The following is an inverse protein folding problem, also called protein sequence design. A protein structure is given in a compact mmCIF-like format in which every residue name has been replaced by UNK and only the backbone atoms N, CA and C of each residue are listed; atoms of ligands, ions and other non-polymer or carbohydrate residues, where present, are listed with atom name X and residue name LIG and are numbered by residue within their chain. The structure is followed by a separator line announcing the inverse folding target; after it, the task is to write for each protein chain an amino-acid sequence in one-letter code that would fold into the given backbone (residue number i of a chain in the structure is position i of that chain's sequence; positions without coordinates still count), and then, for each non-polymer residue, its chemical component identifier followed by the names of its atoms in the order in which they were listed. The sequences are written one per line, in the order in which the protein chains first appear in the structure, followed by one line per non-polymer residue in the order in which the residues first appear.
data_IF_225857176971
#
_entry.id   IF_225857176971
#
_cell.length_a   1.000
_cell.length_b   1.000
_cell.length_c   1.000
_cell.angle_alpha   90.00
_cell.angle_beta   90.00
_cell.angle_gamma   90.00
#
_symmetry.space_group_name_H-M   'P 1'
#
loop_
_entity.id
_entity.type
_entity.pdbx_description
1 polymer ?
#
# COMPACT_ATOMS: atom_id res chain seq x y z
N UNK A 1 9.40 0.57 -23.29
CA UNK A 1 9.38 -0.84 -23.05
C UNK A 1 8.25 -1.47 -22.88
N UNK A 2 7.61 -0.92 -22.22
CA UNK A 2 6.06 -1.81 -22.01
C UNK A 2 5.39 -1.67 -23.26
N UNK A 3 5.29 -0.72 -24.28
CA UNK A 3 4.47 -0.82 -25.49
C UNK A 3 5.16 -1.92 -26.42
N UNK A 4 6.44 -2.40 -26.59
CA UNK A 4 6.94 -3.18 -27.21
C UNK A 4 6.62 -4.61 -26.64
N UNK A 5 6.59 -4.79 -25.53
CA UNK A 5 6.46 -6.23 -24.78
C UNK A 5 4.42 -6.49 -25.25
N UNK A 6 3.58 -5.55 -25.06
CA UNK A 6 2.51 -5.25 -25.38
C UNK A 6 1.76 -6.02 -27.57
N UNK A 7 3.44 -4.88 -28.12
CA UNK A 7 2.87 -5.47 -29.50
C UNK A 7 3.38 -6.69 -29.71
N UNK A 8 4.54 -7.22 -28.97
CA UNK A 8 4.64 -8.46 -29.14
C UNK A 8 3.59 -9.67 -28.53
N UNK A 9 2.84 -9.23 -28.26
CA UNK A 9 1.69 -10.30 -27.63
C UNK A 9 0.53 -10.08 -28.38
N UNK A 10 -0.10 -9.10 -29.30
CA UNK A 10 -0.48 -9.02 -29.70
C UNK A 10 -0.21 -9.63 -31.02
N UNK A 11 1.13 -9.65 -31.56
CA UNK A 11 1.62 -10.29 -32.94
C UNK A 11 1.32 -11.87 -32.68
N UNK A 12 1.01 -12.61 -31.24
CA UNK A 12 0.79 -13.76 -31.31
C UNK A 12 -0.86 -14.33 -31.56
N UNK A 13 -1.39 -13.23 -31.91
CA UNK A 13 -3.09 -13.16 -32.37
C UNK A 13 -3.47 -13.00 -31.25
N UNK A 14 -3.33 -12.33 -30.08
CA UNK A 14 -4.50 -12.17 -28.63
C UNK A 14 -5.01 -10.63 -29.52
N UNK A 15 -6.43 -10.70 -28.99
CA UNK A 15 -7.40 -9.91 -29.36
C UNK A 15 -7.35 -9.20 -27.89
N UNK A 16 -7.23 -7.72 -28.30
CA UNK A 16 -7.35 -6.61 -27.02
C UNK A 16 -8.45 -6.21 -27.10
N UNK A 17 -9.80 -6.51 -25.72
CA UNK A 17 -10.73 -5.26 -26.02
C UNK A 17 -10.27 -4.15 -24.92
N UNK A 18 -10.16 -3.12 -25.19
CA UNK A 18 -9.70 -1.89 -24.26
C UNK A 18 -10.92 -0.94 -23.76
N UNK A 19 -10.75 -0.39 -22.63
CA UNK A 19 -12.29 0.38 -21.98
C UNK A 19 -13.56 -0.70 -21.92
N UNK A 20 -13.60 -1.78 -21.21
CA UNK A 20 -14.21 -2.76 -21.07
C UNK A 20 -14.21 -2.89 -19.48
N UNK A 21 -15.26 -2.97 -18.21
CA UNK A 21 -15.18 -3.40 -17.34
C UNK A 21 -15.92 -4.53 -16.76
N UNK A 22 -15.59 -5.42 -16.32
CA UNK A 22 -16.26 -6.82 -15.71
C UNK A 22 -18.13 -5.91 -14.75
N UNK A 23 -19.17 -6.90 -14.94
CA UNK A 23 -20.42 -6.30 -14.84
C UNK A 23 -20.59 -4.79 -14.83
N UNK A 24 -19.97 -4.43 -15.65
CA UNK A 24 -20.65 -2.90 -16.43
C UNK A 24 -21.22 -3.37 -17.57
N UNK A 25 -20.02 -3.79 -18.66
CA UNK A 25 -19.75 -4.08 -20.42
C UNK A 25 -20.19 -5.58 -20.65
N UNK A 26 -19.75 -6.04 -19.68
CA UNK A 26 -19.95 -7.79 -19.47
C UNK A 26 -19.94 -8.66 -18.39
N UNK A 27 -20.60 -9.38 -18.46
CA UNK A 27 -20.35 -10.62 -16.84
C UNK A 27 -19.57 -11.66 -17.54
N UNK A 28 -19.19 -12.32 -15.96
CA UNK A 28 -18.23 -13.31 -16.35
C UNK A 28 -19.11 -15.06 -16.88
N UNK A 29 -19.81 -15.05 -16.52
CA UNK A 29 -21.16 -16.13 -16.99
C UNK A 29 -21.18 -15.98 -18.95
N UNK A 30 -21.27 -15.16 -19.22
CA UNK A 30 -21.22 -14.59 -20.69
C UNK A 30 -19.73 -15.06 -21.47
N UNK A 31 -18.51 -14.87 -20.77
CA UNK A 31 -17.65 -15.50 -21.11
C UNK A 31 -17.35 -17.00 -20.75
N UNK A 32 -17.75 -17.57 -19.91
CA UNK A 32 -17.82 -19.15 -19.52
C UNK A 32 -18.56 -19.81 -20.31
N UNK A 33 -19.99 -19.06 -21.00
CA UNK A 33 -20.17 -19.88 -22.35
C UNK A 33 -19.79 -19.71 -23.55
N UNK A 34 -19.05 -18.61 -24.22
CA UNK A 34 -18.32 -18.34 -25.23
C UNK A 34 -17.06 -18.94 -25.18
N UNK A 35 -16.47 -19.39 -24.27
CA UNK A 35 -14.78 -20.09 -24.42
C UNK A 35 -14.53 -20.99 -23.33
N UNK A 36 -13.57 -21.65 -23.52
CA UNK A 36 -13.36 -22.94 -23.55
C UNK A 36 -13.01 -22.76 -22.09
N UNK A 37 -12.13 -21.89 -21.42
CA UNK A 37 -11.83 -21.88 -20.68
C UNK A 37 -11.39 -20.01 -20.18
N UNK A 38 -11.59 -19.33 -19.09
CA UNK A 38 -11.62 -17.89 -18.84
C UNK A 38 -10.68 -18.22 -17.55
N UNK A 39 -9.53 -17.50 -17.75
CA UNK A 39 -8.23 -17.05 -17.07
C UNK A 39 -8.87 -15.56 -16.23
N UNK A 40 -8.92 -15.65 -14.85
CA UNK A 40 -9.42 -14.40 -14.03
C UNK A 40 -8.09 -13.76 -13.45
N UNK A 41 -8.00 -12.64 -14.15
CA UNK A 41 -6.52 -11.86 -13.75
C UNK A 41 -7.41 -10.42 -13.17
N UNK A 42 -8.13 -10.40 -12.28
CA UNK A 42 -7.98 -8.74 -12.39
C UNK A 42 -7.31 -8.02 -11.24
N UNK A 43 -6.64 -8.53 -10.61
CA UNK A 43 -5.78 -7.70 -9.39
C UNK A 43 -5.93 -7.81 -8.30
N UNK A 44 -5.79 -7.02 -8.05
CA UNK A 44 -5.99 -6.56 -6.10
C UNK A 44 -5.88 -5.14 -6.12
N UNK A 45 -6.87 -4.36 -6.04
CA UNK A 45 -7.49 -2.94 -6.52
C UNK A 45 -8.03 -2.65 -4.87
N UNK A 46 -8.28 -3.22 -4.45
CA UNK A 46 -9.13 -2.52 -2.53
C UNK A 46 -8.01 -2.29 -1.74
N UNK A 47 -7.84 -1.29 -1.50
CA UNK A 47 -6.60 -1.21 -0.31
C UNK A 47 -6.84 -2.06 0.81
N UNK A 48 -6.20 -2.54 1.51
CA UNK A 48 -6.53 -2.98 3.01
C UNK A 48 -6.27 -1.89 3.72
N UNK A 49 -7.78 -1.85 4.53
CA UNK A 49 -7.58 -1.35 5.76
C UNK A 49 -7.51 -1.79 7.42
N UNK A 50 -6.78 -0.69 7.84
CA UNK A 50 -5.93 -1.22 9.09
C UNK A 50 -6.85 -1.48 10.40
N UNK A 51 -8.08 -0.84 10.14
CA UNK A 51 -9.43 -0.50 10.92
C UNK A 51 -8.77 0.04 12.49
N UNK A 52 -7.74 1.79 12.49
CA UNK A 52 -7.10 1.93 13.45
C UNK A 52 -8.49 3.19 13.33
N UNK A 53 -8.31 3.73 14.41
CA UNK A 53 -8.93 4.94 14.52
C UNK A 53 -8.62 5.94 13.86
N UNK A 54 -9.58 7.00 13.22
CA UNK A 54 -8.73 7.98 12.49
C UNK A 54 -8.65 8.16 11.54
N UNK A 55 -8.82 6.33 10.89
CA UNK A 55 -8.41 6.18 9.52
C UNK A 55 -9.27 6.81 8.03
N UNK A 56 -10.45 7.64 8.48
CA UNK A 56 -11.24 8.24 8.07
C UNK A 56 -10.84 10.19 7.99
N UNK A 57 -10.07 10.96 8.41
CA UNK A 57 -9.83 11.78 9.00
C UNK A 57 -8.88 12.46 7.19
N UNK A 58 -9.56 13.87 6.84
CA UNK A 58 -8.38 14.22 6.31
C UNK A 58 -7.18 14.10 5.88
N UNK A 59 -6.39 13.89 5.03
CA UNK A 59 -5.07 13.79 5.38
C UNK A 59 -4.35 12.13 5.29
N UNK A 60 -5.11 11.40 5.49
CA UNK A 60 -4.97 9.92 5.29
C UNK A 60 -5.65 9.33 3.80
N UNK A 61 -4.25 8.92 2.92
CA UNK A 61 -4.31 8.19 1.65
C UNK A 61 -3.85 6.99 1.50
N UNK A 62 -4.70 6.23 0.57
CA UNK A 62 -4.40 4.79 0.28
C UNK A 62 -2.80 5.00 -0.63
N UNK A 63 -1.37 4.58 -0.41
CA UNK A 63 -0.24 4.42 -1.70
C UNK A 63 -1.00 4.28 -2.69
N UNK A 64 -1.57 2.79 -2.81
CA UNK A 64 -1.70 2.93 -4.36
C UNK A 64 -2.54 3.95 -4.92
N UNK A 65 -3.69 4.43 -4.41
CA UNK A 65 -4.24 5.46 -4.97
C UNK A 65 -3.50 6.83 -5.23
N UNK A 66 -2.49 6.63 -4.72
CA UNK A 66 -1.80 8.08 -4.84
C UNK A 66 -1.12 8.31 -5.90
N UNK A 67 -0.52 6.36 -5.99
CA UNK A 67 0.88 6.57 -7.43
C UNK A 67 -0.07 6.28 -8.32
N UNK A 68 -1.02 5.27 -8.92
CA UNK A 68 -2.08 4.91 -9.13
C UNK A 68 -2.43 6.58 -10.71
N UNK A 69 -3.52 7.17 -9.74
CA UNK A 69 -3.68 8.26 -10.07
C UNK A 69 -3.20 9.81 -10.50
N UNK A 70 -2.05 9.65 -9.57
CA UNK A 70 -1.06 11.07 -9.44
C UNK A 70 -1.79 12.29 -8.31
N UNK A 71 -2.70 12.04 -7.83
CA UNK A 71 -3.54 12.87 -7.45
C UNK A 71 -2.85 13.24 -5.83
N UNK A 72 -1.76 14.00 -5.52
CA UNK A 72 -0.84 14.25 -4.47
C UNK A 72 -1.26 15.81 -3.74
N UNK A 73 -2.20 15.72 -2.38
CA UNK A 73 -1.76 17.05 -1.71
C UNK A 73 -0.44 17.71 -2.19
N UNK A 74 -0.53 19.28 -1.35
CA UNK A 74 1.09 19.64 -1.21
C UNK A 74 1.35 19.50 0.18
N UNK A 75 2.54 18.63 -0.48
CA UNK A 75 3.30 18.31 0.50
C UNK A 75 4.73 19.31 1.17
N UNK A 76 4.89 20.45 0.40
CA UNK A 76 5.99 21.69 0.96
C UNK A 76 5.76 21.45 2.70
N UNK A 77 7.01 21.14 2.88
CA UNK A 77 7.19 21.44 4.46
C UNK A 77 6.70 20.66 5.58
N UNK A 78 6.00 19.69 4.97
CA UNK A 78 4.77 18.07 5.69
C UNK A 78 5.53 17.56 6.68
N UNK A 79 5.37 16.93 7.47
CA UNK A 79 5.72 15.47 8.01
C UNK A 79 4.28 14.45 7.39
N UNK A 80 5.13 13.17 6.69
CA UNK A 80 4.62 12.63 6.41
C UNK A 80 4.80 11.52 6.58
N UNK A 81 4.01 10.32 7.30
CA UNK A 81 3.95 8.99 7.32
C UNK A 81 3.60 7.76 6.47
N UNK A 82 4.52 6.89 6.38
CA UNK A 82 4.14 5.84 5.33
C UNK A 82 3.87 4.30 5.95
N UNK A 83 2.56 3.95 6.19
CA UNK A 83 2.69 2.69 6.84
C UNK A 83 2.60 1.88 6.01
N UNK A 84 3.78 0.65 6.24
CA UNK A 84 4.16 -0.18 5.34
C UNK A 84 5.70 -0.87 5.16
N UNK A 85 5.80 -1.43 4.48
CA UNK A 85 7.27 -2.18 4.46
C UNK A 85 7.83 -2.41 2.55
N UNK A 86 6.49 -2.67 2.13
CA UNK A 86 6.31 -2.95 0.47
C UNK A 86 7.18 -2.08 -0.39
N UNK A 87 7.05 -2.35 -1.74
CA UNK A 87 7.31 -1.44 -2.63
C UNK A 87 6.38 -0.19 -3.28
N UNK A 88 5.04 -0.44 -2.49
CA UNK A 88 4.44 0.35 -2.47
C UNK A 88 4.52 1.38 -1.74
N UNK A 89 5.43 1.05 -0.86
CA UNK A 89 5.59 2.39 0.55
C UNK A 89 6.87 3.10 -0.01
N UNK A 90 7.77 2.26 -0.21
CA UNK A 90 8.89 2.99 -0.65
C UNK A 90 8.59 3.79 -2.42
N UNK A 91 8.31 3.15 -3.17
CA UNK A 91 7.57 3.80 -3.72
C UNK A 91 6.91 5.61 -3.62
N UNK A 92 5.75 5.54 -2.62
CA UNK A 92 4.98 6.40 -2.04
C UNK A 92 6.24 7.53 -1.31
N UNK A 93 7.01 7.10 -0.60
CA UNK A 93 8.05 7.70 0.21
C UNK A 93 8.89 8.56 -0.68
N UNK A 94 9.70 7.76 -1.58
CA UNK A 94 10.40 8.53 -2.32
C UNK A 94 9.73 9.76 -2.93
N UNK A 95 8.48 9.29 -3.77
CA UNK A 95 8.05 10.19 -4.17
C UNK A 95 7.20 11.55 -4.04
N UNK A 96 6.66 11.74 -2.57
CA UNK A 96 6.54 12.43 -1.63
C UNK A 96 7.50 13.00 -0.92
N UNK A 97 8.58 12.61 -0.61
CA UNK A 97 10.14 13.26 -0.71
C UNK A 97 10.30 14.04 -2.00
N UNK A 98 10.66 13.81 -2.98
CA UNK A 98 10.45 14.46 -4.07
C UNK A 98 9.79 15.25 -4.53
N UNK A 99 8.26 15.76 -4.22
CA UNK A 99 7.43 16.58 -3.74
C UNK A 99 7.23 17.44 -2.86
N UNK A 100 8.30 17.36 -2.32
CA UNK A 100 8.71 18.56 -1.16
C UNK A 100 8.40 18.57 0.51
N UNK A 101 7.74 17.56 0.66
CA UNK A 101 7.75 16.90 2.14
C UNK A 101 9.08 17.09 2.83
N UNK A 102 9.16 17.71 3.89
CA UNK A 102 10.27 18.38 4.77
C UNK A 102 10.16 16.64 5.82
N UNK A 103 9.90 15.99 6.01
CA UNK A 103 10.30 14.66 7.07
C UNK A 103 8.91 13.53 6.61
N UNK A 104 10.00 12.35 5.85
CA UNK A 104 9.23 11.32 5.57
C UNK A 104 9.76 10.08 6.51
N UNK A 105 8.49 9.55 7.06
CA UNK A 105 8.63 8.54 7.95
C UNK A 105 8.13 7.39 7.38
N UNK A 106 8.99 6.40 7.36
CA UNK A 106 8.58 4.39 6.72
C UNK A 106 8.28 3.83 8.04
N UNK A 107 6.79 3.63 8.37
CA UNK A 107 6.49 3.14 9.81
C UNK A 107 6.20 0.93 9.43
N UNK A 108 6.81 0.47 10.24
CA UNK A 108 7.15 -0.60 9.67
C UNK A 108 6.93 -1.55 10.55
N UNK A 109 5.95 -2.70 11.57
CA UNK A 109 5.87 -3.15 12.48
C UNK A 109 6.57 -4.13 12.72
N UNK A 110 7.34 -4.66 11.31
CA UNK A 110 8.65 -5.72 11.68
C UNK A 110 10.18 -4.89 11.70
N UNK A 111 11.14 -5.35 11.78
CA UNK A 111 12.40 -5.23 11.47
C UNK A 111 12.57 -5.16 10.29
N UNK A 112 13.95 -4.82 9.33
CA UNK A 112 14.35 -4.34 8.34
C UNK A 112 14.37 -5.35 7.32
N UNK A 113 14.87 -6.39 8.01
CA UNK A 113 15.18 -7.75 7.15
C UNK A 113 13.98 -8.70 6.80
N UNK A 114 12.36 -7.94 7.57
CA UNK A 114 11.64 -8.88 6.97
C UNK A 114 10.75 -8.00 6.44
N UNK A 115 11.36 -6.77 5.71
CA UNK A 115 10.95 -5.71 4.57
C UNK A 115 10.26 -6.83 3.28
N UNK A 116 9.49 -6.51 2.38
CA UNK A 116 8.94 -7.44 1.07
C UNK A 116 9.84 -6.47 0.15
N UNK A 117 10.14 -4.89 0.79
CA UNK A 117 10.23 -4.18 -0.68
C UNK A 117 11.84 -4.73 -0.82
N UNK A 118 12.20 -4.45 -2.09
CA UNK A 118 13.67 -4.47 -2.92
C UNK A 118 14.38 -4.25 -2.18
N UNK A 119 15.57 -4.66 -1.65
CA UNK A 119 16.87 -4.35 -0.25
C UNK A 119 17.53 -2.69 -1.23
N UNK A 120 17.35 -2.58 -2.78
CA UNK A 120 17.72 -1.45 -3.41
C UNK A 120 16.72 -0.60 -3.08
N UNK A 121 15.51 -0.22 -3.14
CA UNK A 121 14.59 0.85 -2.81
C UNK A 121 14.85 1.38 -1.48
N UNK A 122 14.97 0.75 -0.65
CA UNK A 122 15.15 0.39 0.66
C UNK A 122 16.25 1.42 1.09
N UNK A 123 17.59 0.85 0.51
CA UNK A 123 18.89 1.46 0.56
C UNK A 123 18.41 2.99 -0.36
N UNK A 124 17.92 3.41 -1.64
CA UNK A 124 17.66 4.78 -1.77
C UNK A 124 17.36 5.58 -1.34
N UNK A 125 16.38 4.88 -0.94
CA UNK A 125 15.21 5.64 -0.02
C UNK A 125 15.64 6.28 1.80
N UNK A 126 16.42 5.73 2.09
CA UNK A 126 17.45 6.06 3.12
C UNK A 126 18.39 7.14 2.51
N UNK A 127 19.05 6.93 1.69
CA UNK A 127 20.10 8.05 1.05
C UNK A 127 19.21 9.08 0.34
N UNK A 128 17.96 9.20 0.11
CA UNK A 128 17.14 10.15 0.01
C UNK A 128 16.59 10.86 1.27
N UNK A 129 16.85 10.38 2.26
CA UNK A 129 16.38 11.25 3.82
C UNK A 129 15.07 10.72 4.43
N UNK A 130 14.92 9.47 4.26
CA UNK A 130 13.58 9.29 4.53
C UNK A 130 13.96 8.38 5.66
N UNK A 131 13.52 8.43 6.95
CA UNK A 131 13.38 7.90 8.11
C UNK A 131 12.47 6.97 8.07
N UNK A 132 13.42 5.64 9.03
CA UNK A 132 12.53 4.44 9.12
C UNK A 132 12.10 4.03 10.55
N UNK A 133 11.19 3.84 11.05
CA UNK A 133 10.79 3.64 12.19
C UNK A 133 10.50 1.84 12.36
N UNK A 134 11.12 1.21 12.47
CA UNK A 134 11.19 -0.32 12.64
C UNK A 134 10.44 -1.22 13.88
N UNK A 135 10.27 -2.17 14.08
CA UNK A 135 9.22 -2.95 15.21
C UNK A 135 8.78 -1.52 15.37
N UNK A 136 7.27 -1.16 14.90
CA UNK A 136 7.22 0.15 14.94
C UNK A 136 5.29 0.56 14.87
N UNK A 137 4.22 0.03 15.49
CA UNK A 137 2.88 -0.10 15.00
C UNK A 137 2.10 1.32 14.77
N UNK A 138 1.36 1.86 14.10
CA UNK A 138 0.31 2.41 14.53
C UNK A 138 -1.22 1.82 15.52
N UNK A 139 -1.64 2.66 16.22
CA UNK A 139 -2.52 2.58 16.72
C UNK A 139 -4.04 3.25 16.73
N UNK A 140 -3.60 4.14 16.30
CA UNK A 140 -4.66 5.63 16.33
C UNK A 140 -3.83 6.42 15.30
N UNK A 141 -4.32 7.08 14.43
CA UNK A 141 -4.59 8.91 13.99
C UNK A 141 -5.04 9.62 14.67
N UNK A 142 -4.78 10.81 15.17
CA UNK A 142 -5.27 11.73 16.00
C UNK A 142 -5.11 13.14 15.30
N UNK A 143 -6.54 13.53 15.34
CA UNK A 143 -6.57 14.84 14.81
C UNK A 143 -8.57 15.00 15.10
N UNK A 144 -9.13 16.22 14.73
CA UNK A 144 -10.17 16.86 14.68
C UNK A 144 -11.46 16.46 13.22
N UNK A 145 -10.62 17.25 12.11
CA UNK A 145 -11.12 16.68 11.07
C UNK A 145 -9.54 16.49 10.17
N UNK A 146 -8.68 16.78 10.33
CA UNK A 146 -7.71 16.53 9.83
C UNK A 146 -6.57 15.61 10.51
N UNK A 147 -6.00 15.15 9.85
CA UNK A 147 -4.71 14.21 10.69
C UNK A 147 -3.81 15.62 11.16
N UNK A 148 -3.28 15.04 12.96
CA UNK A 148 -2.25 16.56 13.40
C UNK A 148 -0.94 15.33 14.14
N UNK A 149 -1.77 14.28 14.82
CA UNK A 149 -1.05 13.05 15.12
C UNK A 149 -1.05 11.97 14.97
N UNK A 150 0.00 10.92 15.23
CA UNK A 150 -0.10 9.33 15.31
C UNK A 150 0.15 9.16 16.66
N UNK A 151 -0.35 7.81 16.79
CA UNK A 151 -0.14 7.25 18.36
C UNK A 151 0.34 5.76 17.97
N UNK A 152 1.56 6.08 18.20
CA UNK A 152 2.50 4.43 17.58
C UNK A 152 2.89 3.95 19.14
N UNK A 153 3.07 1.92 18.90
CA UNK A 153 3.32 1.63 19.74
C UNK A 153 4.66 0.64 18.99
N UNK A 154 5.58 0.42 19.84
CA UNK A 154 6.77 -0.42 19.90
C UNK A 154 5.94 -1.84 19.47
N UNK A 155 7.35 -2.75 18.86
CA UNK A 155 6.51 -3.99 18.55
C UNK A 155 7.54 -4.62 18.55
N UNK A 156 7.71 -6.40 19.48
CA UNK A 156 8.74 -7.46 19.01
C UNK A 156 8.02 -8.22 18.23
N UNK A 157 9.11 -9.13 17.78
CA UNK A 157 9.20 -10.33 16.74
C UNK A 157 9.05 -11.36 17.54
N UNK A 158 7.98 -12.08 17.63
CA UNK A 158 7.54 -13.75 18.52
C UNK A 158 7.25 -14.62 17.63
N UNK A 159 7.76 -15.87 17.41
CA UNK A 159 7.86 -17.03 16.89
C UNK A 159 6.54 -17.45 17.37
N UNK A 160 5.25 -17.62 16.79
CA UNK A 160 3.83 -18.10 17.23
C UNK A 160 4.46 -20.18 16.64
N UNK A 161 3.46 -20.52 17.64
CA UNK A 161 3.62 -22.07 17.41
C UNK A 161 2.68 -22.79 16.06
N UNK A 162 3.36 -23.40 14.92
CA UNK A 162 2.69 -23.66 13.66
C UNK A 162 2.78 -22.43 12.68
N UNK A 163 3.82 -21.31 13.11
CA UNK A 163 4.28 -20.33 11.93
C UNK A 163 5.60 -20.60 12.11
N UNK A 164 5.76 -20.65 10.48
CA UNK A 164 7.07 -20.72 9.59
C UNK A 164 7.60 -18.74 9.76
N UNK A 165 7.04 -17.98 10.10
CA UNK A 165 7.17 -16.48 9.85
C UNK A 165 6.92 -15.59 11.19
N UNK A 166 7.73 -14.88 11.91
CA UNK A 166 7.93 -14.11 13.06
C UNK A 166 6.51 -13.27 12.98
N UNK A 167 5.87 -13.39 14.08
CA UNK A 167 4.68 -12.29 13.78
C UNK A 167 4.88 -11.29 15.15
N UNK A 168 4.45 -9.75 14.40
CA UNK A 168 5.03 -8.24 15.29
C UNK A 168 3.57 -8.87 16.36
N UNK A 169 4.26 -8.59 17.46
CA UNK A 169 3.21 -8.17 19.19
C UNK A 169 3.60 -6.98 19.51
N UNK A 170 2.57 -6.38 20.01
CA UNK A 170 2.30 -4.60 20.79
C UNK A 170 3.37 -5.36 21.64
N UNK A 171 4.39 -4.21 22.37
CA UNK A 171 4.72 -4.02 23.64
C UNK A 171 4.06 -3.38 24.45
N UNK A 172 3.29 -3.50 25.53
CA UNK A 172 2.35 -3.03 26.52
C UNK A 172 3.38 -1.49 27.11
N UNK A 173 2.62 -0.43 27.40
CA UNK A 173 3.30 0.56 27.44
C UNK A 173 4.16 1.76 26.99
N UNK A 174 4.89 0.90 25.61
CA UNK A 174 6.15 1.70 24.81
C UNK A 174 4.97 2.64 23.92
N UNK A 175 4.07 3.41 24.06
CA UNK A 175 3.30 3.65 23.11
C UNK A 175 3.74 5.03 22.97
N UNK A 176 4.24 6.24 21.93
CA UNK A 176 4.42 7.64 21.70
C UNK A 176 3.60 7.94 20.68
N UNK A 177 3.76 9.31 20.84
CA UNK A 177 3.20 10.17 19.89
C UNK A 177 4.06 10.87 18.73
N UNK A 178 3.87 10.85 17.35
CA UNK A 178 4.14 11.40 16.02
C UNK A 178 3.14 12.85 15.74
N UNK A 179 4.14 13.95 15.40
CA UNK A 179 3.42 14.90 14.89
C UNK A 179 3.38 14.58 13.53
N UNK A 180 2.58 14.65 12.83
CA UNK A 180 2.40 14.49 11.16
C UNK A 180 0.69 15.03 10.95
N UNK A 181 1.37 15.44 9.19
CA UNK A 181 0.40 16.11 8.68
C UNK A 181 -0.57 15.26 7.91
N UNK A 182 -0.21 14.44 7.25
CA UNK A 182 -0.87 13.06 6.55
C UNK A 182 0.01 11.77 6.86
N UNK A 183 -0.59 10.90 6.13
CA UNK A 183 -0.64 9.35 6.52
C UNK A 183 -1.08 8.91 5.12
N UNK A 184 -0.22 7.64 4.48
CA UNK A 184 -0.20 6.63 3.40
C UNK A 184 -0.34 5.42 4.40
N UNK A 185 -0.95 4.98 3.80
CA UNK A 185 -1.78 3.56 3.59
C UNK A 185 -0.77 2.42 3.30
N UNK A 186 0.12 1.82 3.09
CA UNK A 186 0.77 1.14 1.97
C UNK A 186 0.83 -0.27 2.65
N UNK A 187 -0.31 -0.86 3.25
CA UNK A 187 -0.32 -2.44 4.04
C UNK A 187 -0.53 -3.58 3.17
N UNK A 188 -1.02 -2.96 1.77
CA UNK A 188 -1.65 -3.66 0.69
C UNK A 188 -2.62 -3.59 -0.21
N UNK A 189 -3.06 -4.45 -0.57
CA UNK A 189 -4.57 -5.19 -1.46
C UNK A 189 -4.80 -6.13 -1.25
N UNK A 190 -6.39 -6.14 -1.72
CA UNK A 190 -6.82 -7.16 -1.56
C UNK A 190 -7.89 -7.32 -3.19
N UNK A 191 -8.27 -8.43 -3.32
CA UNK A 191 -9.05 -8.71 -4.58
C UNK A 191 -10.45 -8.52 -4.41
N UNK A 192 -10.95 -8.00 -5.31
CA UNK A 192 -12.40 -7.70 -5.05
C UNK A 192 -13.22 -9.05 -5.18
N UNK A 193 -13.95 -9.51 -3.82
CA UNK A 193 -14.37 -10.79 -3.46
C UNK A 193 -15.96 -10.72 -4.03
N UNK A 194 -16.31 -10.00 -4.37
CA UNK A 194 -17.81 -10.19 -5.10
C UNK A 194 -18.03 -10.57 -6.56
N UNK A 195 -16.84 -10.26 -7.33
CA UNK A 195 -16.04 -10.64 -8.27
C UNK A 195 -16.08 -12.63 -8.34
N UNK A 196 -15.19 -12.87 -7.49
CA UNK A 196 -14.67 -14.27 -6.98
C UNK A 196 -15.84 -15.38 -6.45
N UNK A 197 -16.54 -14.64 -5.65
CA UNK A 197 -17.81 -15.27 -5.46
C UNK A 197 -19.11 -15.61 -6.14
N UNK A 198 -18.53 -15.06 -8.12
CA UNK A 198 -19.62 -15.87 -8.62
C UNK A 198 -19.11 -16.67 -10.16
N UNK A 199 -18.04 -16.75 -9.45
CA UNK A 199 -17.27 -17.65 -9.98
C UNK A 199 -17.45 -19.48 -9.76
#
# INVERSE_FOLDING_TARGET
MVEKTIEKILDLGVEAKLNQELERDFEIEDLAKKYDAVFVAIGANIPAKMNVEGEGLEGVYGGNYLLEYNKHPNYTGKKVAIIGGGNVAMDSARTIKKLGASEVYVIYRRAEEQMPAEKKEIADAKKEGIEFLFQTNIVKILGKEKVEKLECIKTELVKKEGENRLSPVNIEGSNFILDMDYVVMATGSKPENNIIEKI
#
